data_IF_658550251500
#
_entry.id   IF_658550251500
#
_cell.length_a   1.000
_cell.length_b   1.000
_cell.length_c   1.000
_cell.angle_alpha   90.00
_cell.angle_beta   90.00
_cell.angle_gamma   90.00
#
_symmetry.space_group_name_H-M   'P 1'
#
loop_
_entity.id
_entity.type
_entity.pdbx_description
1 polymer ?
#
# COMPACT_ATOMS: atom_id res chain seq x y z
N UNK A 1 -9.08 -34.09 -37.31
CA UNK A 1 -7.70 -34.81 -36.93
C UNK A 1 -7.08 -33.32 -36.25
N UNK A 2 -6.69 -32.25 -35.64
CA UNK A 2 -5.84 -32.68 -34.66
C UNK A 2 -4.91 -31.13 -34.65
N UNK A 3 -4.70 -30.23 -33.99
CA UNK A 3 -4.09 -29.18 -33.65
C UNK A 3 -4.77 -27.72 -33.11
N UNK A 4 -5.45 -27.93 -32.12
CA UNK A 4 -5.81 -26.86 -31.79
C UNK A 4 -6.10 -27.16 -29.91
N UNK A 5 -5.29 -27.98 -29.35
CA UNK A 5 -4.92 -28.73 -28.02
C UNK A 5 -3.78 -28.81 -27.67
N UNK A 6 -3.00 -27.19 -27.68
CA UNK A 6 -2.04 -26.60 -26.64
C UNK A 6 -2.17 -25.06 -25.94
N UNK A 7 -3.41 -24.57 -26.33
CA UNK A 7 -3.31 -23.39 -25.85
C UNK A 7 -4.26 -23.14 -24.49
N UNK A 8 -4.40 -24.12 -24.16
CA UNK A 8 -4.40 -24.61 -22.06
C UNK A 8 -4.06 -25.03 -21.27
N UNK A 9 -2.60 -25.19 -21.46
CA UNK A 9 -1.72 -25.36 -20.19
C UNK A 9 -1.18 -24.21 -18.78
N UNK A 10 -1.63 -23.19 -19.27
CA UNK A 10 -1.24 -22.19 -18.59
C UNK A 10 -2.38 -21.01 -18.25
N UNK A 11 -3.47 -21.34 -18.36
CA UNK A 11 -4.47 -20.83 -17.61
C UNK A 11 -4.75 -21.47 -16.10
N UNK A 12 -4.31 -21.17 -15.37
CA UNK A 12 -4.45 -22.22 -13.73
C UNK A 12 -6.23 -21.49 -13.69
N UNK A 13 -6.89 -22.33 -13.62
CA UNK A 13 -8.19 -22.36 -13.29
C UNK A 13 -8.69 -22.18 -11.78
N UNK A 14 -8.30 -21.11 -10.92
CA UNK A 14 -8.53 -20.76 -10.17
C UNK A 14 -8.42 -18.79 -9.86
N UNK A 15 -10.16 -18.73 -10.34
CA UNK A 15 -10.70 -17.40 -10.28
C UNK A 15 -11.35 -17.46 -8.57
N UNK A 16 -10.33 -17.69 -7.65
CA UNK A 16 -11.00 -17.73 -6.91
C UNK A 16 -10.11 -17.23 -5.17
N UNK A 17 -9.00 -16.61 -5.95
CA UNK A 17 -8.46 -15.64 -4.86
C UNK A 17 -7.68 -14.74 -6.11
N UNK A 18 -8.37 -13.87 -6.46
CA UNK A 18 -8.46 -12.26 -7.11
C UNK A 18 -8.34 -11.34 -6.03
N UNK A 19 -7.31 -10.77 -4.91
CA UNK A 19 -7.21 -10.80 -3.97
C UNK A 19 -7.44 -9.16 -4.47
N UNK A 20 -8.26 -8.55 -3.86
CA UNK A 20 -8.84 -6.78 -4.19
C UNK A 20 -7.65 -5.94 -4.50
N UNK A 21 -6.29 -6.39 -3.90
CA UNK A 21 -5.62 -5.15 -3.96
C UNK A 21 -5.68 -3.72 -4.02
N UNK A 22 -6.73 -3.95 -5.05
CA UNK A 22 -6.26 -2.63 -5.58
C UNK A 22 -7.38 -2.05 -4.34
N UNK A 23 -8.56 -2.27 -4.58
CA UNK A 23 -9.82 -2.28 -3.80
C UNK A 23 -9.60 -2.11 -2.27
N UNK A 24 -8.72 -2.43 -1.49
CA UNK A 24 -7.72 -2.02 -0.28
C UNK A 24 -6.90 -1.30 0.07
N UNK A 25 -6.02 -1.15 -0.81
CA UNK A 25 -5.30 -0.09 -1.57
C UNK A 25 -6.17 1.21 -1.70
N UNK A 26 -6.77 1.29 -2.42
CA UNK A 26 -7.79 2.51 -2.25
C UNK A 26 -8.79 2.86 -1.27
N UNK A 27 -8.86 1.87 -0.47
CA UNK A 27 -9.41 2.24 0.92
C UNK A 27 -8.55 3.30 1.71
N UNK A 28 -7.36 2.25 1.81
CA UNK A 28 -6.16 3.42 2.57
C UNK A 28 -6.06 4.37 2.15
N UNK A 29 -5.57 4.62 0.96
CA UNK A 29 -5.11 5.32 0.53
C UNK A 29 -6.16 6.96 0.46
N UNK A 30 -7.44 6.46 0.18
CA UNK A 30 -8.61 7.63 0.37
C UNK A 30 -8.69 7.80 1.48
N UNK A 31 -8.71 7.38 2.51
CA UNK A 31 -8.18 7.56 4.28
C UNK A 31 -7.46 8.61 4.58
N UNK A 32 -5.85 8.05 3.89
CA UNK A 32 -5.15 8.47 3.92
C UNK A 32 -4.99 9.69 3.59
N UNK A 33 -5.57 10.15 2.29
CA UNK A 33 -5.91 11.56 1.72
C UNK A 33 -6.17 12.87 2.68
N UNK A 34 -7.54 12.15 3.09
CA UNK A 34 -8.07 12.90 4.25
C UNK A 34 -6.93 12.65 5.64
N UNK A 35 -6.05 12.41 6.12
CA UNK A 35 -5.51 12.65 7.35
C UNK A 35 -4.75 13.88 7.18
N UNK A 36 -4.83 15.17 6.81
CA UNK A 36 -3.80 16.13 7.12
C UNK A 36 -2.08 16.27 7.40
N UNK A 37 -1.57 16.67 7.07
CA UNK A 37 -0.14 16.46 7.71
C UNK A 37 0.17 15.07 7.17
N UNK A 38 0.06 14.46 6.53
CA UNK A 38 0.31 12.76 6.38
C UNK A 38 1.16 12.76 5.06
N UNK A 39 2.31 12.13 5.31
CA UNK A 39 3.10 11.87 3.86
C UNK A 39 3.19 10.25 3.50
N UNK A 40 2.72 10.03 2.34
CA UNK A 40 2.59 8.66 1.89
C UNK A 40 3.00 8.57 0.87
N UNK A 41 3.74 7.22 0.20
CA UNK A 41 4.87 6.71 -0.56
C UNK A 41 4.23 5.45 -0.66
N UNK A 42 4.00 4.73 -2.40
CA UNK A 42 4.03 3.23 -2.45
C UNK A 42 5.15 2.95 -3.10
N UNK A 43 5.83 1.95 -2.40
CA UNK A 43 6.89 1.54 -2.55
C UNK A 43 6.93 -0.03 -2.93
N UNK A 44 6.93 -0.38 -4.33
CA UNK A 44 6.33 -1.93 -4.82
C UNK A 44 5.19 -1.96 -4.30
N UNK A 45 4.79 -3.24 -2.95
CA UNK A 45 3.38 -3.25 -2.69
C UNK A 45 2.91 -2.89 -1.54
N UNK A 46 3.76 -1.80 -1.55
CA UNK A 46 3.50 -1.67 0.45
C UNK A 46 3.37 -0.13 0.59
N UNK A 47 2.55 0.54 1.25
CA UNK A 47 2.55 1.92 1.75
C UNK A 47 3.38 2.54 2.45
N UNK A 48 4.07 3.28 2.54
CA UNK A 48 4.32 3.70 3.45
C UNK A 48 4.09 5.09 3.93
N UNK A 49 3.85 5.53 5.07
CA UNK A 49 3.50 6.43 5.38
C UNK A 49 3.96 7.64 6.53
N UNK A 50 4.51 8.87 6.64
CA UNK A 50 5.34 9.97 7.41
C UNK A 50 4.62 10.69 7.67
N UNK A 51 5.76 11.83 8.27
CA UNK A 51 5.09 13.14 8.56
C UNK A 51 4.29 13.35 9.46
N UNK A 52 2.92 13.70 10.13
CA UNK A 52 2.29 14.25 11.54
C UNK A 52 1.06 12.90 11.38
N UNK A 53 1.92 11.62 11.63
CA UNK A 53 1.35 10.42 11.54
C UNK A 53 1.12 10.29 13.54
N UNK A 54 1.85 11.50 14.33
CA UNK A 54 1.27 10.81 15.83
C UNK A 54 -0.23 11.17 16.25
N UNK A 55 -0.71 12.57 15.60
CA UNK A 55 -2.16 12.75 16.00
C UNK A 55 -3.01 11.58 15.51
N UNK A 56 -3.14 10.94 13.99
CA UNK A 56 -3.64 10.35 13.64
C UNK A 56 -3.30 8.76 13.83
N UNK A 57 -2.31 8.05 14.84
CA UNK A 57 -1.68 7.14 15.06
C UNK A 57 -3.24 6.14 15.44
N UNK A 58 -4.34 6.36 16.22
CA UNK A 58 -5.43 5.43 16.09
C UNK A 58 -5.93 5.11 15.06
N UNK A 59 -6.54 6.08 14.10
CA UNK A 59 -6.52 5.86 12.46
C UNK A 59 -5.77 4.66 11.40
N UNK A 60 -4.48 5.26 11.97
CA UNK A 60 -3.73 4.33 11.30
C UNK A 60 -3.66 2.84 12.20
N UNK A 61 -3.85 2.93 13.23
CA UNK A 61 -4.17 1.36 13.44
C UNK A 61 -5.62 0.66 13.29
N UNK A 62 -6.26 1.68 12.98
CA UNK A 62 -7.50 0.86 12.49
C UNK A 62 -7.84 0.38 11.06
N UNK A 63 -7.41 1.34 9.75
CA UNK A 63 -7.13 0.76 8.53
C UNK A 63 -6.15 -0.04 8.69
N UNK A 64 -5.50 -0.58 9.61
CA UNK A 64 -4.38 -1.65 9.42
C UNK A 64 -2.90 -1.63 9.22
N UNK A 65 -2.61 -0.12 9.41
CA UNK A 65 -1.54 -0.15 8.80
C UNK A 65 -0.34 -0.32 10.90
N UNK A 66 0.67 -0.54 10.18
CA UNK A 66 1.36 -0.98 10.98
C UNK A 66 3.08 0.05 11.30
N UNK A 67 3.38 0.21 12.20
CA UNK A 67 4.51 0.95 13.01
C UNK A 67 5.76 0.33 12.79
N UNK A 68 6.94 0.41 11.72
CA UNK A 68 7.70 0.53 11.92
C UNK A 68 9.28 1.19 12.56
N UNK A 69 9.39 0.88 13.48
CA UNK A 69 10.49 1.97 15.28
C UNK A 69 11.63 2.21 14.38
N UNK A 70 12.38 1.31 13.58
CA UNK A 70 13.63 1.72 13.01
C UNK A 70 13.74 2.30 11.84
N UNK A 71 12.72 2.75 10.81
CA UNK A 71 12.22 3.64 10.42
C UNK A 71 11.61 4.85 10.62
N UNK A 72 10.60 4.83 11.54
CA UNK A 72 9.75 6.14 12.43
C UNK A 72 8.82 6.35 11.25
N UNK A 73 8.37 5.33 10.68
CA UNK A 73 7.46 5.45 9.69
C UNK A 73 6.34 4.44 10.02
N UNK A 74 4.78 5.01 9.47
CA UNK A 74 3.67 3.93 9.24
C UNK A 74 4.13 2.97 8.03
N UNK A 75 3.63 1.67 8.06
CA UNK A 75 3.56 1.01 6.31
C UNK A 75 2.39 0.40 6.51
N UNK A 76 1.33 0.29 5.57
CA UNK A 76 0.57 -0.83 5.05
C UNK A 76 0.87 -1.62 4.20
N UNK A 77 0.64 -2.89 4.77
CA UNK A 77 1.12 -4.52 3.73
C UNK A 77 -0.25 -5.22 3.93
N UNK A 78 -1.14 -5.95 2.75
CA UNK A 78 -1.81 -6.70 2.97
C UNK A 78 -1.15 -8.00 3.39
N UNK A 79 -1.98 -9.11 4.06
CA UNK A 79 -1.61 -9.60 4.69
C UNK A 79 -0.62 -11.17 4.18
N UNK A 80 -1.02 -11.25 2.91
CA UNK A 80 -0.83 -12.23 1.71
C UNK A 80 0.93 -11.50 1.05
N UNK A 81 1.11 -10.44 1.37
CA UNK A 81 2.39 -10.05 0.88
C UNK A 81 3.34 -9.49 2.38
N UNK A 82 3.26 -10.50 3.41
CA UNK A 82 4.51 -10.71 4.25
C UNK A 82 5.66 -11.16 3.90
N UNK A 83 6.65 -10.24 3.98
CA UNK A 83 7.93 -11.43 3.91
C UNK A 83 8.39 -11.86 5.01
N UNK A 84 8.19 -13.17 4.11
CA UNK A 84 8.36 -14.24 5.15
C UNK A 84 9.90 -14.45 5.19
N UNK A 85 10.80 -14.20 4.44
CA UNK A 85 12.08 -14.43 4.37
C UNK A 85 13.36 -13.60 4.79
N UNK A 86 12.62 -12.14 4.61
CA UNK A 86 13.28 -10.79 4.36
C UNK A 86 13.28 -10.55 6.26
N UNK A 87 14.54 -11.02 6.68
CA UNK A 87 15.14 -10.44 7.67
C UNK A 87 16.16 -9.49 8.17
N UNK A 88 16.80 -9.08 6.57
CA UNK A 88 17.54 -8.17 6.83
C UNK A 88 17.13 -6.93 7.00
N UNK A 89 17.71 -6.02 7.35
CA UNK A 89 17.50 -4.39 7.68
C UNK A 89 17.81 -3.84 6.76
N UNK A 90 16.56 -3.52 5.53
CA UNK A 90 17.04 -2.66 4.76
C UNK A 90 16.43 -1.30 5.29
N UNK A 91 16.99 -0.04 4.61
CA UNK A 91 16.57 1.44 4.99
C UNK A 91 15.29 1.66 4.25
N UNK A 92 14.52 2.54 3.91
CA UNK A 92 13.72 2.88 3.13
C UNK A 92 14.13 3.38 1.88
N UNK A 93 15.33 4.01 1.82
CA UNK A 93 16.00 4.18 0.56
C UNK A 93 16.25 3.28 0.17
N UNK A 94 17.18 1.95 0.40
CA UNK A 94 17.19 1.07 0.14
C UNK A 94 15.94 0.03 -0.67
N UNK A 95 14.84 -0.13 0.25
CA UNK A 95 13.81 -0.50 -0.84
C UNK A 95 13.34 0.58 -2.03
N UNK A 96 13.38 1.56 -1.85
CA UNK A 96 13.01 2.26 -2.74
C UNK A 96 14.05 1.89 -4.38
N UNK A 97 15.66 1.61 -3.85
CA UNK A 97 16.17 1.45 -4.93
C UNK A 97 15.80 -0.21 -5.41
N UNK A 98 15.41 -1.07 -4.30
CA UNK A 98 14.86 -2.07 -4.93
C UNK A 98 14.12 -2.50 -5.59
N UNK A 99 12.93 -1.80 -4.97
CA UNK A 99 11.79 -1.70 -5.07
C UNK A 99 10.95 -1.00 -6.15
N UNK A 100 11.44 0.61 -6.80
CA UNK A 100 11.07 1.59 -7.04
C UNK A 100 10.16 2.16 -6.11
N UNK A 101 9.61 3.74 -6.21
CA UNK A 101 9.05 4.54 -5.54
C UNK A 101 7.84 5.05 -6.58
N UNK A 102 6.58 5.13 -6.27
CA UNK A 102 5.49 6.20 -6.85
C UNK A 102 5.66 7.57 -6.68
N UNK A 103 6.64 7.82 -5.55
CA UNK A 103 6.74 9.45 -5.07
C UNK A 103 6.07 9.51 -4.47
N UNK A 104 6.41 10.59 -2.89
CA UNK A 104 5.94 11.02 -1.92
C UNK A 104 4.91 12.29 -2.19
N UNK A 105 3.75 11.70 -1.78
CA UNK A 105 2.43 12.54 -1.72
C UNK A 105 1.60 13.16 -0.31
N UNK A 106 1.78 14.30 -0.46
CA UNK A 106 0.79 15.03 0.67
C UNK A 106 -0.27 14.79 0.69
N UNK A 107 -0.59 14.21 2.21
CA UNK A 107 -2.37 14.44 1.96
C UNK A 107 -2.92 15.79 2.50
N UNK A 108 -3.84 15.93 1.78
CA UNK A 108 -4.28 17.37 1.44
C UNK A 108 -5.38 17.63 2.80
N UNK A 109 -5.77 16.56 3.52
CA UNK A 109 -6.84 16.83 4.65
C UNK A 109 -8.35 16.36 3.53
N UNK A 110 -9.25 16.42 3.70
CA UNK A 110 -10.91 15.96 3.96
C UNK A 110 -10.92 17.84 3.66
N UNK A 111 -10.70 18.32 2.25
CA UNK A 111 -11.01 19.62 1.48
C UNK A 111 -12.44 19.42 1.50
N UNK A 112 -13.05 20.51 2.37
CA UNK A 112 -14.29 20.94 2.44
C UNK A 112 -14.62 20.86 0.97
N UNK A 113 -14.99 21.06 0.35
CA UNK A 113 -15.80 21.18 -0.70
C UNK A 113 -16.69 22.45 -0.32
N UNK A 114 -16.06 23.62 -0.14
CA UNK A 114 -17.15 24.45 -0.69
C UNK A 114 -18.34 24.38 -1.84
N UNK A 115 -19.11 24.18 -1.68
CA UNK A 115 -20.24 24.49 -2.47
C UNK A 115 -20.24 25.56 -3.36
N UNK A 116 -19.44 25.67 -4.46
CA UNK A 116 -19.81 26.82 -5.20
C UNK A 116 -21.30 26.54 -6.09
N UNK A 117 -22.01 27.36 -5.37
CA UNK A 117 -23.71 27.57 -5.67
C UNK A 117 -23.56 28.32 -6.84
#
# INVERSE_FOLDING_TARGET
MANLDKINQYQSTEKSAIYNYGDDLEKVLNVLSGLSGLVFEVIGNWVWISGETITHKETLKEIGCKWAPKKKQWFYRPDEHKSYWNREEHTIEEIRAKYGTTGQRKATGWQRVETRA
#
